data_IF_439127786861
#
_entry.id   IF_439127786861
#
_cell.length_a   1.000
_cell.length_b   1.000
_cell.length_c   1.000
_cell.angle_alpha   90.00
_cell.angle_beta   90.00
_cell.angle_gamma   90.00
#
_symmetry.space_group_name_H-M   'P 1'
#
loop_
_entity.id
_entity.type
_entity.pdbx_description
1 polymer ?
#
# COMPACT_ATOMS: atom_id res chain seq x y z
N UNK A 1 -10.44 -31.35 8.70
CA UNK A 1 -11.11 -30.10 8.84
C UNK A 1 -9.94 -29.63 7.99
N UNK A 2 -10.44 -28.72 7.01
CA UNK A 2 -9.07 -27.76 7.03
C UNK A 2 -9.43 -26.16 7.40
N UNK A 3 -8.83 -26.24 9.06
CA UNK A 3 -8.43 -25.02 9.14
C UNK A 3 -7.21 -23.93 8.40
N UNK A 4 -8.26 -22.80 8.16
CA UNK A 4 -7.35 -21.64 7.68
C UNK A 4 -6.00 -21.36 8.58
N UNK A 5 -4.45 -21.06 8.13
CA UNK A 5 -3.66 -20.80 8.96
C UNK A 5 -3.44 -19.32 8.49
N UNK A 6 -3.53 -18.76 9.45
CA UNK A 6 -3.36 -17.45 10.18
C UNK A 6 -1.85 -16.79 9.33
N UNK A 7 -1.77 -16.63 8.41
CA UNK A 7 -0.30 -16.32 8.12
C UNK A 7 -0.05 -14.99 8.43
N UNK A 8 -0.95 -13.82 8.36
CA UNK A 8 -0.27 -12.95 9.00
C UNK A 8 0.29 -12.67 10.74
N UNK A 9 -0.19 -13.36 11.27
CA UNK A 9 0.31 -13.96 12.55
C UNK A 9 1.78 -14.60 12.37
N UNK A 10 1.99 -14.82 11.71
CA UNK A 10 3.24 -15.23 10.89
C UNK A 10 4.77 -14.96 10.61
N UNK A 11 5.39 -14.71 11.31
CA UNK A 11 6.91 -13.55 10.67
C UNK A 11 6.91 -13.72 9.11
N UNK A 12 6.56 -14.89 8.67
CA UNK A 12 6.68 -14.69 7.04
C UNK A 12 5.94 -14.90 6.19
N UNK A 13 4.91 -13.22 6.30
CA UNK A 13 3.99 -12.40 5.76
C UNK A 13 4.57 -11.83 4.85
N UNK A 14 5.73 -10.81 4.99
CA UNK A 14 6.79 -10.36 4.80
C UNK A 14 6.14 -8.99 4.19
N UNK A 15 4.68 -8.70 4.45
CA UNK A 15 3.98 -7.61 3.81
C UNK A 15 4.68 -6.51 4.42
N UNK A 16 5.03 -5.47 4.10
CA UNK A 16 5.47 -4.09 4.04
C UNK A 16 4.45 -3.15 5.14
N UNK A 17 3.22 -3.39 5.03
CA UNK A 17 2.48 -2.47 5.82
C UNK A 17 1.12 -3.06 6.15
N UNK A 18 0.10 -3.79 5.86
CA UNK A 18 -0.96 -4.17 6.17
C UNK A 18 -1.38 -5.86 5.61
N UNK A 19 -1.70 -6.89 6.18
CA UNK A 19 -1.64 -7.90 5.99
C UNK A 19 -3.11 -8.66 6.20
N UNK A 20 -3.64 -9.00 5.62
CA UNK A 20 -4.88 -9.67 5.36
C UNK A 20 -4.80 -11.27 4.86
N UNK A 21 -5.23 -11.69 6.58
CA UNK A 21 -5.55 -13.23 6.12
C UNK A 21 -6.54 -13.73 5.23
N UNK A 22 -6.95 -14.55 4.24
CA UNK A 22 -7.92 -14.98 3.34
C UNK A 22 -8.00 -16.61 3.27
N UNK A 23 -9.17 -17.30 3.52
CA UNK A 23 -9.19 -18.31 3.14
C UNK A 23 -8.20 -19.17 2.59
N UNK A 24 -7.47 -20.03 3.04
CA UNK A 24 -6.20 -20.51 2.05
C UNK A 24 -5.36 -20.14 1.63
N UNK A 25 -4.96 -18.63 1.94
CA UNK A 25 -3.71 -17.69 1.72
C UNK A 25 -3.82 -16.24 2.15
N UNK A 26 -2.87 -15.70 2.42
CA UNK A 26 -2.41 -14.08 2.69
C UNK A 26 -2.77 -13.30 1.70
N UNK A 27 -3.32 -11.84 1.67
CA UNK A 27 -3.08 -10.69 0.86
C UNK A 27 -2.37 -9.89 1.79
N UNK A 28 -1.13 -9.19 0.90
CA UNK A 28 -0.54 -7.69 1.71
C UNK A 28 -1.71 -6.51 1.22
N UNK A 29 -1.82 -5.59 1.49
CA UNK A 29 -2.62 -4.50 1.38
C UNK A 29 -1.91 -3.29 1.89
N UNK A 30 -2.17 -1.75 0.98
CA UNK A 30 -1.16 -0.88 1.35
C UNK A 30 -1.84 0.46 1.92
N UNK A 31 -1.78 1.36 2.52
CA UNK A 31 -2.44 2.52 3.13
C UNK A 31 -3.02 3.35 2.35
N UNK A 32 -3.90 3.98 2.05
CA UNK A 32 -4.00 4.99 0.91
C UNK A 32 -2.67 6.03 0.59
N UNK A 33 -2.92 5.90 -0.49
CA UNK A 33 -1.94 6.82 -0.49
C UNK A 33 -0.76 5.91 -1.19
N UNK A 34 -0.50 4.45 -1.06
CA UNK A 34 0.53 3.61 -1.53
C UNK A 34 0.19 2.32 -2.20
N UNK A 35 0.71 1.90 -3.11
CA UNK A 35 0.74 0.98 -4.20
C UNK A 35 1.55 0.05 -3.95
N UNK A 36 1.06 -1.29 -4.14
CA UNK A 36 1.50 -2.57 -4.08
C UNK A 36 2.71 -2.83 -4.89
N UNK A 37 3.77 -3.30 -4.88
CA UNK A 37 4.80 -3.75 -6.00
C UNK A 37 4.54 -4.69 -6.70
N UNK A 38 4.85 -5.14 -7.70
CA UNK A 38 4.72 -6.19 -8.63
C UNK A 38 4.70 -7.45 -7.27
N UNK A 39 5.65 -7.61 -6.42
CA UNK A 39 6.35 -8.30 -5.79
C UNK A 39 5.21 -8.82 -4.47
N UNK A 40 3.74 -8.27 -4.70
CA UNK A 40 2.17 -8.48 -4.05
C UNK A 40 2.96 -8.37 -2.63
N UNK A 41 3.53 -7.28 -1.61
CA UNK A 41 4.21 -7.16 -0.37
C UNK A 41 4.93 -5.95 0.25
N UNK A 42 5.13 -5.35 -0.94
CA UNK A 42 6.32 -4.01 -0.89
C UNK A 42 5.09 -3.35 -1.10
N UNK A 43 4.66 -2.08 -0.19
CA UNK A 43 4.65 -1.00 -0.67
C UNK A 43 5.02 0.89 -0.84
N UNK A 44 4.50 0.80 -2.21
CA UNK A 44 4.98 2.25 -2.69
C UNK A 44 4.54 3.34 -2.25
N UNK A 45 4.99 4.54 -1.88
CA UNK A 45 4.23 5.49 -2.02
C UNK A 45 4.00 6.09 -3.43
N UNK A 46 2.68 6.48 -3.60
CA UNK A 46 2.06 6.91 -5.04
C UNK A 46 2.04 8.48 -5.03
N UNK A 47 3.13 8.75 -6.15
CA UNK A 47 3.47 10.51 -6.33
C UNK A 47 1.89 10.53 -6.90
N UNK A 48 1.21 11.15 -6.42
CA UNK A 48 0.27 11.85 -6.82
C UNK A 48 0.15 13.48 -7.70
N UNK A 49 1.39 13.47 -7.14
CA UNK A 49 1.92 15.01 -7.86
C UNK A 49 2.24 14.25 -9.74
N UNK A 50 2.87 13.35 -10.09
CA UNK A 50 3.00 12.89 -11.42
C UNK A 50 1.66 11.98 -11.79
N UNK A 51 1.16 11.29 -11.04
CA UNK A 51 -0.50 10.48 -11.48
C UNK A 51 -1.06 11.99 -11.70
N UNK A 52 -1.69 12.00 -13.07
CA UNK A 52 -2.71 12.86 -13.16
C UNK A 52 -3.95 12.81 -12.35
N UNK A 53 -4.01 12.22 -11.37
CA UNK A 53 -5.12 12.75 -10.46
C UNK A 53 -5.44 13.72 -9.32
N UNK A 54 -4.16 14.62 -9.56
CA UNK A 54 -4.17 16.02 -8.94
C UNK A 54 -4.15 17.35 -9.39
N UNK A 55 -4.69 17.88 -9.12
CA UNK A 55 -5.07 19.31 -9.84
C UNK A 55 -4.54 20.43 -8.95
N UNK A 56 -3.50 20.22 -8.62
CA UNK A 56 -3.03 21.55 -7.40
C UNK A 56 -2.63 22.66 -8.48
N UNK A 57 -3.01 24.02 -7.93
CA UNK A 57 -3.15 25.17 -8.83
C UNK A 57 -2.11 26.15 -9.06
N UNK A 58 -0.76 25.38 -8.19
CA UNK A 58 1.12 26.11 -8.78
C UNK A 58 1.46 25.21 -8.32
N UNK A 59 2.42 24.54 -6.78
CA UNK A 59 2.84 23.31 -7.03
C UNK A 59 2.36 22.36 -6.29
N UNK A 60 2.82 21.18 -6.29
CA UNK A 60 2.60 19.84 -6.00
C UNK A 60 3.89 19.02 -5.21
N UNK A 61 3.93 18.64 -3.82
CA UNK A 61 4.67 18.32 -3.23
C UNK A 61 3.87 17.04 -3.21
N UNK A 62 4.91 15.63 -3.27
CA UNK A 62 4.77 14.11 -2.35
C UNK A 62 4.92 14.15 -1.65
N UNK A 63 4.14 13.63 -0.50
CA UNK A 63 4.73 13.63 1.01
C UNK A 63 4.24 12.15 0.98
N UNK A 64 4.70 11.58 2.50
CA UNK A 64 4.51 9.88 2.85
C UNK A 64 3.23 9.65 2.88
N UNK A 65 2.20 8.71 2.20
CA UNK A 65 1.16 8.54 2.18
C UNK A 65 -0.21 9.54 1.27
N UNK A 66 0.33 10.62 1.06
CA UNK A 66 -0.45 11.46 0.05
C UNK A 66 0.50 12.74 -0.59
N UNK A 67 -0.23 13.97 -0.98
CA UNK A 67 0.35 14.72 -1.34
C UNK A 67 0.20 16.40 -0.80
N UNK A 68 0.67 17.22 -0.49
CA UNK A 68 0.65 18.76 -0.37
C UNK A 68 0.16 19.43 -1.55
N UNK A 69 -0.53 20.85 -2.02
CA UNK A 69 -0.24 21.57 -2.75
C UNK A 69 0.56 22.40 -1.79
N UNK A 70 1.22 23.14 -2.55
CA UNK A 70 2.05 24.32 -2.36
C UNK A 70 1.56 26.05 -3.30
N UNK A 71 2.04 26.59 -2.60
CA UNK A 71 1.69 27.91 -3.55
C UNK A 71 2.87 28.53 -3.85
#
# INVERSE_FOLDING_TARGET
TCHDINECKTSFHNCSQICDNTHGSYKCRCFSGYRIQEDGRTCTDVDECVTDLVMCSHGCANTDGGYACTC
#
